data_IF_377129863907
#
_entry.id   IF_377129863907
#
_cell.length_a   1.000
_cell.length_b   1.000
_cell.length_c   1.000
_cell.angle_alpha   90.00
_cell.angle_beta   90.00
_cell.angle_gamma   90.00
#
_symmetry.space_group_name_H-M   'P 1'
#
loop_
_entity.id
_entity.type
_entity.pdbx_description
1 polymer ?
#
# COMPACT_ATOMS: atom_id res chain seq x y z
N UNK A 1 4.85 -21.42 -18.41
CA UNK A 1 3.14 -20.83 -18.81
C UNK A 1 3.57 -19.37 -19.00
N UNK A 2 3.79 -18.60 -20.15
CA UNK A 2 3.73 -17.30 -20.01
C UNK A 2 2.42 -16.60 -20.65
N UNK A 3 1.73 -16.27 -19.30
CA UNK A 3 0.43 -15.38 -19.46
C UNK A 3 0.68 -14.72 -20.85
N UNK A 4 1.38 -13.59 -21.10
CA UNK A 4 1.88 -13.09 -22.30
C UNK A 4 2.20 -13.37 -23.91
N UNK A 5 2.70 -14.85 -23.23
CA UNK A 5 3.24 -15.52 -24.73
C UNK A 5 1.92 -16.16 -25.93
N UNK A 6 0.86 -16.08 -25.62
CA UNK A 6 -0.08 -17.28 -26.21
C UNK A 6 -0.34 -17.35 -27.36
N UNK A 7 -0.26 -17.42 -28.69
CA UNK A 7 -0.47 -17.95 -29.93
C UNK A 7 -1.70 -16.74 -30.49
N UNK A 8 -2.82 -17.03 -29.41
CA UNK A 8 -4.03 -16.41 -30.11
C UNK A 8 -3.78 -14.63 -29.75
N UNK A 9 -3.73 -13.95 -30.85
CA UNK A 9 -3.52 -12.21 -30.44
C UNK A 9 -4.52 -11.82 -29.77
N UNK A 10 -5.09 -12.05 -28.66
CA UNK A 10 -5.45 -11.37 -27.38
C UNK A 10 -4.88 -9.52 -27.43
N UNK A 11 -5.82 -8.49 -27.50
CA UNK A 11 -5.85 -7.41 -27.45
C UNK A 11 -4.86 -7.01 -26.32
N UNK A 12 -4.69 -5.76 -26.22
CA UNK A 12 -3.79 -5.42 -25.24
C UNK A 12 -4.64 -4.96 -23.81
N UNK A 13 -6.40 -4.29 -24.46
CA UNK A 13 -7.20 -4.05 -23.44
C UNK A 13 -7.62 -5.42 -22.96
N UNK A 14 -7.93 -6.51 -23.31
CA UNK A 14 -8.11 -7.90 -22.63
C UNK A 14 -6.95 -8.56 -21.84
N UNK A 15 -5.95 -8.28 -22.40
CA UNK A 15 -4.57 -8.65 -21.16
C UNK A 15 -4.72 -7.82 -20.05
N UNK A 16 -5.10 -6.29 -20.27
CA UNK A 16 -5.06 -5.66 -19.14
C UNK A 16 -5.96 -6.15 -18.49
N UNK A 17 -7.00 -5.97 -18.88
CA UNK A 17 -8.37 -6.81 -17.79
C UNK A 17 -7.91 -7.47 -17.44
N UNK A 18 -7.64 -8.76 -18.13
CA UNK A 18 -6.55 -10.25 -17.37
C UNK A 18 -6.34 -9.62 -15.99
N UNK A 19 -4.88 -9.21 -16.58
CA UNK A 19 -3.74 -8.49 -15.05
C UNK A 19 -4.44 -8.13 -14.26
N UNK A 20 -5.39 -7.07 -14.40
CA UNK A 20 -6.37 -6.57 -13.28
C UNK A 20 -7.06 -7.82 -12.36
N UNK A 21 -7.90 -7.95 -13.44
CA UNK A 21 -8.45 -9.09 -12.62
C UNK A 21 -8.31 -10.17 -11.80
N UNK A 22 -6.92 -11.22 -12.23
CA UNK A 22 -6.59 -12.07 -11.48
C UNK A 22 -4.89 -11.63 -10.77
N UNK A 23 -3.78 -10.93 -11.51
CA UNK A 23 -2.90 -10.97 -10.99
C UNK A 23 -2.49 -9.84 -9.56
N UNK A 24 -3.66 -8.74 -10.09
CA UNK A 24 -3.51 -7.65 -9.20
C UNK A 24 -4.18 -7.84 -7.61
N UNK A 25 -5.07 -8.67 -7.73
CA UNK A 25 -5.92 -9.48 -6.56
C UNK A 25 -4.98 -9.83 -5.63
N UNK A 26 -4.36 -11.10 -6.16
CA UNK A 26 -2.92 -11.71 -5.80
C UNK A 26 -2.04 -10.80 -5.54
N UNK A 27 -1.62 -10.32 -6.16
CA UNK A 27 0.02 -9.39 -5.63
C UNK A 27 -0.89 -8.55 -4.09
N UNK A 28 -1.50 -8.00 -4.05
CA UNK A 28 -2.60 -6.93 -3.42
C UNK A 28 -2.66 -7.08 -1.98
N UNK A 29 -2.77 -9.18 -2.20
CA UNK A 29 -3.48 -9.78 -0.56
C UNK A 29 -2.84 -9.60 0.23
N UNK A 30 -3.76 -9.48 1.42
CA UNK A 30 -3.40 -8.92 2.77
C UNK A 30 -2.31 -8.01 2.66
N UNK A 31 -2.12 -7.13 1.73
CA UNK A 31 -0.92 -6.05 1.63
C UNK A 31 -0.76 -5.21 2.82
N UNK A 32 -1.82 -4.56 3.09
CA UNK A 32 -2.08 -3.92 4.41
C UNK A 32 -1.44 -4.40 5.43
N UNK A 33 -1.37 -5.46 6.20
CA UNK A 33 -0.39 -6.30 7.07
C UNK A 33 1.00 -5.96 6.46
N UNK A 34 1.84 -5.60 5.95
CA UNK A 34 3.09 -5.71 5.40
C UNK A 34 3.91 -3.97 5.77
N UNK A 35 4.88 -4.56 6.58
CA UNK A 35 5.90 -3.60 6.91
C UNK A 35 6.62 -3.09 5.56
N UNK A 36 6.49 -3.35 4.73
CA UNK A 36 7.66 -2.64 3.31
C UNK A 36 8.49 -1.71 3.74
N UNK A 37 9.90 -1.93 3.46
CA UNK A 37 10.57 -0.69 3.17
C UNK A 37 10.25 0.10 1.93
N UNK A 38 10.83 1.69 1.95
CA UNK A 38 10.48 2.55 0.74
C UNK A 38 11.54 1.80 -0.40
N UNK A 39 12.50 0.82 -0.73
CA UNK A 39 13.21 0.27 -1.40
C UNK A 39 12.49 -1.44 -2.18
N UNK A 40 11.41 -1.86 -1.07
CA UNK A 40 10.59 -3.06 -1.04
C UNK A 40 9.32 -2.30 -2.29
N UNK A 41 9.25 -1.48 -1.79
CA UNK A 41 7.70 -0.66 -2.49
C UNK A 41 7.97 -0.08 -3.55
N UNK A 42 9.53 0.36 -4.50
CA UNK A 42 10.04 0.95 -5.52
C UNK A 42 10.09 -0.67 -6.40
N UNK A 43 10.81 -1.65 -6.02
CA UNK A 43 10.84 -3.23 -6.14
C UNK A 43 9.59 -3.76 -6.95
N UNK A 44 8.41 -3.50 -6.08
CA UNK A 44 6.52 -4.09 -6.33
C UNK A 44 6.15 -2.68 -7.49
N UNK A 45 6.57 -1.94 -7.35
CA UNK A 45 6.28 -0.56 -8.35
C UNK A 45 6.83 -1.17 -9.89
N UNK A 46 8.25 -1.16 -9.49
CA UNK A 46 9.05 -1.54 -10.76
C UNK A 46 8.50 -3.08 -11.57
N UNK A 47 7.99 -4.28 -10.58
CA UNK A 47 7.62 -5.62 -11.36
C UNK A 47 6.21 -5.07 -11.82
N UNK A 48 4.95 -4.04 -10.81
CA UNK A 48 3.87 -4.11 -11.39
C UNK A 48 4.01 -3.38 -12.80
N UNK A 49 5.01 -2.53 -13.08
CA UNK A 49 5.03 -1.39 -14.37
C UNK A 49 5.95 -2.78 -15.54
N UNK A 50 6.92 -3.22 -15.11
CA UNK A 50 7.27 -4.53 -16.38
C UNK A 50 6.16 -5.94 -16.69
N UNK A 51 5.46 -6.16 -15.80
CA UNK A 51 4.15 -6.82 -16.33
C UNK A 51 3.28 -6.06 -17.25
N UNK A 52 2.86 -4.87 -16.64
CA UNK A 52 1.69 -3.94 -17.70
C UNK A 52 2.52 -3.92 -18.91
N UNK A 53 3.99 -3.36 -19.04
CA UNK A 53 4.59 -3.45 -20.52
C UNK A 53 4.43 -4.71 -21.10
N UNK A 54 5.04 -6.09 -20.38
CA UNK A 54 4.74 -6.82 -20.91
C UNK A 54 3.19 -7.46 -21.99
N UNK A 55 2.36 -7.06 -20.60
CA UNK A 55 0.92 -7.18 -20.91
C UNK A 55 0.38 -6.59 -22.59
N UNK A 56 1.07 -5.28 -22.68
CA UNK A 56 0.95 -4.34 -23.61
C UNK A 56 2.13 -4.81 -24.93
N UNK A 57 3.11 -5.30 -24.77
CA UNK A 57 3.50 -5.58 -25.99
C UNK A 57 4.80 -4.53 -25.86
N UNK A 58 5.03 -3.85 -25.20
CA UNK A 58 5.94 -2.84 -25.48
C UNK A 58 7.59 -3.48 -25.18
N UNK A 59 8.05 -2.92 -26.13
CA UNK A 59 9.68 -3.60 -26.23
C UNK A 59 10.12 -2.50 -26.54
N UNK A 60 11.36 -2.41 -26.21
CA UNK A 60 12.87 -1.36 -26.55
C UNK A 60 12.52 -2.01 -29.02
N UNK A 61 12.68 -0.54 -29.30
CA UNK A 61 13.12 0.99 -29.37
C UNK A 61 11.85 1.55 -28.61
N UNK A 62 10.17 1.25 -28.66
CA UNK A 62 9.71 1.78 -28.53
C UNK A 62 9.46 2.18 -26.73
N UNK A 63 9.04 3.77 -26.75
CA UNK A 63 9.46 4.12 -25.07
C UNK A 63 7.65 4.77 -24.85
N UNK A 64 7.60 4.48 -23.77
CA UNK A 64 6.64 5.04 -23.17
C UNK A 64 6.95 5.81 -21.57
N UNK A 65 6.22 7.13 -21.28
CA UNK A 65 6.79 7.50 -19.88
C UNK A 65 5.58 6.40 -18.68
N UNK A 66 6.39 5.84 -17.67
CA UNK A 66 5.63 5.88 -16.77
C UNK A 66 3.93 6.01 -16.72
N UNK A 67 3.47 7.30 -16.49
CA UNK A 67 2.12 8.25 -16.43
C UNK A 67 1.40 7.69 -17.59
N UNK A 68 2.19 7.68 -18.78
CA UNK A 68 1.23 7.32 -20.06
C UNK A 68 0.69 5.98 -19.75
N UNK A 69 1.90 5.00 -19.18
CA UNK A 69 1.40 3.53 -18.99
C UNK A 69 0.04 3.24 -18.00
N UNK A 70 0.11 3.92 -16.91
CA UNK A 70 -1.39 4.11 -16.03
C UNK A 70 -2.34 4.54 -16.70
N UNK A 71 -2.17 5.37 -17.18
CA UNK A 71 -3.32 5.84 -17.74
C UNK A 71 -3.89 5.42 -18.64
N UNK A 72 -2.82 4.81 -19.81
CA UNK A 72 -3.10 3.69 -20.47
C UNK A 72 -3.92 2.09 -19.93
N UNK A 73 -3.23 1.69 -18.98
CA UNK A 73 -3.79 0.43 -18.10
C UNK A 73 -5.14 0.78 -17.54
N UNK A 74 -5.43 1.80 -17.07
CA UNK A 74 -6.36 2.56 -15.98
C UNK A 74 -5.84 1.86 -14.71
N UNK A 75 -4.68 1.77 -14.41
CA UNK A 75 -3.95 1.46 -13.26
C UNK A 75 -3.54 2.47 -12.73
N UNK A 76 -3.00 2.18 -11.35
CA UNK A 76 -2.38 2.97 -10.07
C UNK A 76 -1.51 2.67 -9.95
N UNK A 77 -0.52 3.37 -9.37
CA UNK A 77 1.03 3.16 -8.76
C UNK A 77 0.70 1.59 -7.65
N UNK A 78 1.36 0.51 -7.39
CA UNK A 78 1.11 -0.43 -6.61
C UNK A 78 1.10 -0.02 -5.27
N UNK A 79 2.16 0.59 -4.92
CA UNK A 79 2.65 1.19 -3.62
C UNK A 79 1.28 2.19 -3.13
N UNK A 80 0.74 2.81 -3.89
CA UNK A 80 -0.35 4.02 -3.91
C UNK A 80 -1.53 2.77 -2.72
N UNK A 81 -1.96 1.77 -3.91
CA UNK A 81 -3.26 1.06 -3.06
C UNK A 81 -2.48 0.13 -1.96
N UNK A 82 -1.37 -0.34 -1.70
CA UNK A 82 -0.48 -1.09 -0.90
C UNK A 82 -1.11 0.19 0.60
N UNK A 83 -0.58 1.45 0.43
CA UNK A 83 -0.86 2.11 1.58
C UNK A 83 -2.32 2.99 1.96
N UNK A 84 -3.32 3.04 0.41
CA UNK A 84 -4.63 2.21 0.81
C UNK A 84 -5.25 1.33 1.52
N UNK A 85 -4.68 0.31 1.12
CA UNK A 85 -5.46 -1.01 1.93
C UNK A 85 -4.71 -0.72 3.24
N UNK A 86 -3.51 -0.85 3.57
CA UNK A 86 -2.72 -0.50 4.94
C UNK A 86 -4.01 0.07 5.44
N UNK A 87 -3.76 1.53 5.54
CA UNK A 87 -4.80 2.31 6.34
C UNK A 87 -6.27 2.12 6.42
N UNK A 88 -7.05 1.13 5.61
CA UNK A 88 -8.07 0.48 5.31
C UNK A 88 -8.39 -0.36 6.31
N UNK A 89 -7.28 -1.03 6.34
CA UNK A 89 -7.22 -2.40 7.96
C UNK A 89 -6.99 -1.72 9.00
N UNK A 90 -6.32 -0.61 8.85
CA UNK A 90 -5.68 -0.14 10.21
C UNK A 90 -6.99 0.36 10.93
N UNK A 91 -7.66 1.14 10.25
CA UNK A 91 -8.94 2.03 10.41
C UNK A 91 -9.72 0.58 11.35
N UNK A 92 -9.87 -0.66 10.07
CA UNK A 92 -10.67 -1.52 10.50
C UNK A 92 -10.74 -2.04 11.90
N UNK A 93 -9.27 -2.24 12.17
CA UNK A 93 -8.57 -2.73 13.20
C UNK A 93 -9.20 -1.57 14.79
N UNK A 94 -8.75 -0.58 14.40
CA UNK A 94 -9.40 0.77 15.70
C UNK A 94 -10.86 0.34 15.51
N UNK A 95 -11.86 -0.06 15.09
CA UNK A 95 -13.26 -0.02 15.16
C UNK A 95 -13.55 -1.56 15.94
N UNK A 96 -12.64 -2.33 15.85
CA UNK A 96 -13.19 -3.59 16.08
C UNK A 96 -12.99 -3.38 17.90
N UNK A 97 -13.69 -4.65 18.11
CA UNK A 97 -13.50 -4.96 19.61
C UNK A 97 -12.51 -4.47 20.41
N UNK A 98 -12.72 -4.54 21.57
CA UNK A 98 -10.72 -4.45 21.85
C UNK A 98 -10.33 -5.36 22.36
N UNK A 99 -11.26 -6.77 22.89
CA UNK A 99 -11.27 -8.34 22.65
C UNK A 99 -10.92 -8.80 21.71
N UNK A 100 -10.65 -8.00 20.67
CA UNK A 100 -10.10 -8.83 19.17
C UNK A 100 -8.66 -8.96 19.09
N UNK A 101 -8.07 -10.00 19.00
CA UNK A 101 -6.13 -10.41 18.75
C UNK A 101 -5.70 -8.84 17.95
N UNK A 102 -6.37 -8.67 16.90
CA UNK A 102 -5.94 -7.37 16.16
C UNK A 102 -5.85 -6.79 17.16
N UNK A 103 -6.66 -6.01 17.72
CA UNK A 103 -6.74 -4.48 18.24
C UNK A 103 -5.86 -4.83 19.78
N UNK A 104 -5.64 -6.05 20.33
CA UNK A 104 -5.39 -5.87 21.83
C UNK A 104 -3.33 -6.49 21.03
N UNK A 105 -2.86 -6.84 19.84
CA UNK A 105 -2.07 -6.88 19.29
C UNK A 105 -1.27 -5.49 19.17
N UNK A 106 -2.09 -4.50 18.58
CA UNK A 106 -1.95 -3.48 18.51
C UNK A 106 -1.64 -2.36 19.88
N UNK A 107 -2.95 -2.48 20.91
CA UNK A 107 -2.71 -1.76 21.86
C UNK A 107 -1.24 -2.61 22.72
N UNK A 108 -0.91 -3.76 23.05
CA UNK A 108 0.25 -3.93 23.80
C UNK A 108 1.32 -3.50 22.67
N UNK A 109 1.52 -3.64 21.91
CA UNK A 109 2.87 -2.98 20.64
C UNK A 109 2.78 -1.17 21.65
N UNK A 110 1.82 -0.38 21.57
CA UNK A 110 2.18 0.52 22.17
C UNK A 110 2.46 1.01 23.60
N UNK A 111 1.66 -0.06 24.19
CA UNK A 111 2.06 -0.13 25.79
C UNK A 111 3.49 -0.63 26.35
N UNK A 112 4.14 -1.88 25.27
CA UNK A 112 5.29 -2.22 25.51
C UNK A 112 6.46 -0.85 26.07
N UNK A 113 6.58 -0.29 26.90
CA UNK A 113 7.55 0.02 27.09
C UNK A 113 8.71 -0.94 27.89
N UNK A 114 9.23 -1.58 26.48
CA UNK A 114 10.51 -2.89 26.31
C UNK A 114 11.46 -1.95 25.93
N UNK A 115 12.90 -2.34 26.64
CA UNK A 115 14.30 -2.09 26.00
C UNK A 115 14.09 -2.26 24.19
N UNK A 116 14.23 -1.66 23.78
CA UNK A 116 14.40 -1.87 22.29
C UNK A 116 15.89 -2.82 22.00
N UNK A 117 15.26 -3.65 21.01
CA UNK A 117 16.08 -5.18 20.54
C UNK A 117 17.52 -4.53 20.37
N UNK A 118 18.95 -4.63 20.79
CA UNK A 118 20.32 -4.26 20.05
C UNK A 118 20.15 -5.03 18.52
N UNK A 119 20.57 -3.72 17.87
CA UNK A 119 20.59 -4.02 16.63
C UNK A 119 19.58 -3.18 15.67
N UNK A 120 19.73 -3.43 13.90
CA UNK A 120 18.60 -2.71 13.39
C UNK A 120 16.98 -3.25 13.24
N UNK A 121 15.81 -2.25 14.02
CA UNK A 121 14.78 -2.81 14.04
C UNK A 121 14.21 -3.21 12.40
N UNK A 122 13.38 -4.25 12.84
CA UNK A 122 12.72 -4.77 11.65
C UNK A 122 11.47 -3.62 11.41
N UNK A 123 11.31 -3.32 10.03
CA UNK A 123 10.12 -2.76 9.81
C UNK A 123 8.74 -3.22 10.33
N UNK A 124 8.12 -2.84 10.98
CA UNK A 124 6.97 -3.15 11.29
C UNK A 124 5.59 -2.33 10.96
N UNK A 125 4.60 -3.37 11.01
CA UNK A 125 3.27 -1.98 10.74
C UNK A 125 3.43 -1.04 11.60
N UNK A 126 2.94 -0.80 12.55
CA UNK A 126 3.35 0.27 13.21
C UNK A 126 4.78 1.50 13.35
N UNK A 127 5.61 0.95 12.98
CA UNK A 127 6.41 2.12 12.46
C UNK A 127 6.04 2.02 10.97
N UNK A 128 5.76 1.85 10.06
CA UNK A 128 5.66 1.79 9.08
C UNK A 128 4.08 2.92 9.15
N UNK A 129 3.10 2.83 9.82
CA UNK A 129 1.87 3.88 9.84
C UNK A 129 2.57 4.69 10.57
N UNK A 130 3.20 4.68 11.40
CA UNK A 130 3.90 6.42 12.15
C UNK A 130 4.97 7.11 11.23
N UNK A 131 5.56 6.61 10.31
CA UNK A 131 6.19 7.52 8.91
C UNK A 131 4.98 8.07 7.94
N UNK A 132 4.28 7.13 7.93
CA UNK A 132 2.94 7.77 7.18
C UNK A 132 3.04 8.90 7.36
N UNK A 133 2.34 8.91 8.80
CA UNK A 133 1.73 10.12 9.83
C UNK A 133 2.62 10.99 9.68
N UNK A 134 3.63 10.98 9.62
CA UNK A 134 5.05 12.04 9.99
C UNK A 134 5.11 12.95 8.87
N UNK A 135 4.83 11.97 7.32
CA UNK A 135 4.48 13.22 6.21
C UNK A 135 2.83 14.28 6.49
N UNK A 136 2.30 14.05 7.08
CA UNK A 136 0.96 15.32 7.83
C UNK A 136 1.77 15.70 8.82
N UNK A 137 2.76 15.75 9.53
CA UNK A 137 3.19 16.10 10.68
C UNK A 137 2.31 15.67 11.79
N UNK A 138 1.74 14.61 11.66
CA UNK A 138 1.62 13.83 13.00
C UNK A 138 2.53 12.93 13.45
N UNK A 139 2.26 11.81 14.77
CA UNK A 139 2.78 10.85 15.23
C UNK A 139 1.76 9.54 15.65
N UNK A 140 2.40 8.44 15.49
CA UNK A 140 1.82 7.20 16.80
C UNK A 140 2.69 6.32 17.13
N UNK A 141 3.06 7.01 18.06
CA UNK A 141 4.07 6.43 19.52
C UNK A 141 3.73 6.10 20.92
N UNK A 142 2.95 6.55 21.28
CA UNK A 142 2.03 6.22 21.89
C UNK A 142 0.89 5.71 22.22
N UNK A 143 0.33 4.89 23.25
CA UNK A 143 -1.25 4.65 23.45
C UNK A 143 -1.93 5.61 23.35
N UNK A 144 -1.88 7.05 24.30
CA UNK A 144 -2.59 7.97 23.67
C UNK A 144 -3.08 8.38 22.20
N UNK A 145 -1.85 8.52 21.14
CA UNK A 145 -1.89 9.05 19.70
C UNK A 145 -2.98 7.78 19.66
N UNK A 146 -2.67 6.88 19.73
CA UNK A 146 -3.63 5.40 19.34
C UNK A 146 -4.71 5.71 19.42
N UNK A 147 -5.58 5.75 21.34
CA UNK A 147 -6.93 6.50 21.26
C UNK A 147 -7.24 7.44 20.20
N UNK A 148 -6.54 8.91 20.46
CA UNK A 148 -6.93 9.56 19.51
C UNK A 148 -7.32 9.42 17.59
N UNK A 149 -6.51 8.95 17.87
CA UNK A 149 -6.49 7.78 16.11
C UNK A 149 -8.22 7.00 16.11
N UNK A 150 -8.17 5.83 17.05
CA UNK A 150 -9.81 5.52 17.32
C UNK A 150 -10.96 6.09 16.93
N UNK A 151 -10.77 7.43 18.20
CA UNK A 151 -12.00 8.50 17.93
C UNK A 151 -11.99 9.07 16.57
N UNK A 152 -10.91 9.08 15.73
CA UNK A 152 -11.11 9.51 14.25
C UNK A 152 -11.95 8.60 13.61
N UNK A 153 -11.45 7.62 14.08
CA UNK A 153 -11.93 5.99 13.01
C UNK A 153 -13.18 6.04 13.34
N UNK A 154 -13.36 6.03 14.41
CA UNK A 154 -14.98 5.59 14.46
C UNK A 154 -15.90 6.38 13.34
N UNK A 155 -15.66 7.61 13.15
CA UNK A 155 -16.54 7.86 11.76
C UNK A 155 -15.36 8.04 10.88
N UNK A 156 -16.21 7.47 9.70
CA UNK A 156 -15.62 6.42 8.55
C UNK A 156 -15.33 7.84 7.42
N UNK A 157 -15.91 8.73 7.70
CA UNK A 157 -15.60 10.21 6.72
C UNK A 157 -14.36 11.16 6.99
N UNK A 158 -14.30 11.51 8.40
CA UNK A 158 -13.03 11.99 8.93
C UNK A 158 -12.00 10.39 8.75
N UNK A 159 -11.84 9.23 9.34
CA UNK A 159 -11.06 8.54 8.67
C UNK A 159 -9.95 8.48 6.97
N UNK A 160 -11.47 8.59 6.49
CA UNK A 160 -10.72 8.45 5.00
C UNK A 160 -10.21 9.99 4.48
N UNK A 161 -10.87 10.94 5.10
CA UNK A 161 -9.80 11.70 4.52
C UNK A 161 -8.48 12.20 5.36
N UNK A 162 -8.13 12.02 6.33
CA UNK A 162 -7.00 11.56 7.06
C UNK A 162 -6.18 10.73 5.78
N UNK A 163 -6.41 9.52 5.94
CA UNK A 163 -5.70 8.54 4.79
C UNK A 163 -5.73 9.30 3.05
N UNK A 164 -6.44 9.58 2.84
CA UNK A 164 -6.75 10.28 1.31
C UNK A 164 -5.58 11.64 1.07
N UNK A 165 -5.49 12.66 2.86
CA UNK A 165 -4.27 13.43 2.56
C UNK A 165 -2.95 13.02 2.50
N UNK A 166 -2.60 11.92 3.31
CA UNK A 166 -1.26 10.53 3.71
C UNK A 166 -1.47 10.48 1.89
N UNK A 167 -1.93 9.78 1.19
CA UNK A 167 -1.84 9.18 0.04
C UNK A 167 -1.82 10.22 -1.24
N UNK A 168 -2.62 11.75 -0.95
CA UNK A 168 -1.43 12.73 -1.73
C UNK A 168 -0.66 13.34 -1.79
N UNK A 169 -0.22 13.03 -0.02
CA UNK A 169 1.55 13.74 -0.20
C UNK A 169 2.12 12.36 -0.69
N UNK A 170 2.24 10.98 -0.38
CA UNK A 170 2.76 9.92 -0.98
C UNK A 170 2.77 10.10 -2.59
N UNK A 171 1.60 10.31 -3.16
CA UNK A 171 1.74 10.73 -4.77
C UNK A 171 2.63 12.01 -5.29
N UNK A 172 2.45 12.86 -4.84
CA UNK A 172 3.51 14.11 -4.90
C UNK A 172 4.84 13.80 -4.68
N UNK A 173 5.10 12.71 -3.46
CA UNK A 173 6.91 12.62 -3.78
C UNK A 173 7.33 11.44 -4.90
N UNK A 174 5.92 10.87 -6.35
CA UNK A 174 6.51 9.95 -6.60
C UNK A 174 6.22 10.57 -8.34
N UNK A 175 5.70 11.45 -8.51
CA UNK A 175 5.50 12.02 -9.84
C UNK A 175 6.90 13.10 -10.11
N UNK A 176 7.53 13.50 -9.19
CA UNK A 176 8.60 14.15 -9.27
C UNK A 176 10.01 12.77 -9.47
#
# INVERSE_FOLDING_TARGET
>A
MSLWGTKKKLTGKTKIRIYNSFVLPILSYNCGTWGLTKLENQKLDSFHRSQLRAALNIRYPQKITNDNLYKLCNSEILSIEILKSRWRLFGHILRMDVATPANIAMETYFMQCGDAFRGRPRTTLPSVLNQDLKTIGRKLETADDLDNLRELAKRRGTWRRLWDSIVVHAAQGKLN
#
